data_IF_540691453960
#
_entry.id   IF_540691453960
#
_cell.length_a   1.000
_cell.length_b   1.000
_cell.length_c   1.000
_cell.angle_alpha   90.00
_cell.angle_beta   90.00
_cell.angle_gamma   90.00
#
_symmetry.space_group_name_H-M   'P 1'
#
loop_
_entity.id
_entity.type
_entity.pdbx_description
1 polymer ?
#
# COMPACT_ATOMS: atom_id res chain seq x y z
N UNK A 1 5.76 91.78 26.08
CA UNK A 1 6.00 91.17 26.93
C UNK A 1 6.30 89.99 26.20
N UNK A 2 7.87 89.75 25.62
CA UNK A 2 7.88 89.15 24.68
C UNK A 2 7.81 87.40 24.85
N UNK A 3 7.53 86.49 23.90
CA UNK A 3 7.74 85.38 24.24
C UNK A 3 8.98 84.96 24.26
N UNK A 4 8.83 83.82 25.40
CA UNK A 4 9.87 83.45 26.37
C UNK A 4 10.80 82.64 25.07
N UNK A 5 12.31 82.96 24.80
CA UNK A 5 13.33 82.89 23.75
C UNK A 5 13.31 81.00 24.10
N UNK A 6 13.23 80.29 23.46
CA UNK A 6 13.58 79.01 23.24
C UNK A 6 15.28 78.39 23.58
N UNK A 7 15.21 77.74 25.03
CA UNK A 7 16.85 78.10 25.75
C UNK A 7 17.89 76.84 24.92
N UNK A 8 18.85 77.43 23.96
CA UNK A 8 19.59 76.84 23.55
C UNK A 8 19.93 75.47 23.79
N UNK A 9 19.82 74.86 25.02
CA UNK A 9 20.48 73.83 25.58
C UNK A 9 19.79 72.46 26.06
N UNK A 10 18.76 72.50 24.86
CA UNK A 10 17.06 71.88 25.30
C UNK A 10 18.01 70.53 24.55
N UNK A 11 17.85 69.68 25.55
CA UNK A 11 18.90 68.18 25.43
C UNK A 11 17.41 67.35 24.36
N UNK A 12 17.66 67.64 22.68
CA UNK A 12 16.28 67.05 22.29
C UNK A 12 16.68 65.43 22.39
N UNK A 13 15.79 64.96 22.81
CA UNK A 13 15.59 63.11 23.02
C UNK A 13 15.62 62.25 21.58
N UNK A 14 16.37 61.63 22.07
CA UNK A 14 17.32 60.79 20.63
C UNK A 14 15.83 60.24 19.75
N UNK A 15 15.82 59.98 18.65
CA UNK A 15 14.36 59.29 18.19
C UNK A 15 14.43 57.96 18.82
N UNK A 16 13.62 57.40 19.70
CA UNK A 16 13.62 55.79 20.10
C UNK A 16 14.54 55.08 18.91
N UNK A 17 15.45 54.19 18.86
CA UNK A 17 15.60 53.37 18.25
C UNK A 17 14.65 52.35 17.14
N UNK A 18 13.22 52.05 17.94
CA UNK A 18 12.39 51.30 17.60
C UNK A 18 12.00 52.08 16.34
N UNK A 19 12.10 53.26 16.17
CA UNK A 19 11.07 54.00 15.18
C UNK A 19 11.94 54.16 13.69
N UNK A 20 12.97 53.09 13.93
CA UNK A 20 13.84 53.28 12.81
C UNK A 20 13.91 51.80 12.01
N UNK A 21 13.00 51.00 12.83
CA UNK A 21 12.83 49.51 12.34
C UNK A 21 11.59 49.97 11.61
N UNK A 22 11.38 49.16 10.23
CA UNK A 22 10.42 48.80 9.40
C UNK A 22 9.78 48.22 10.43
N UNK A 23 8.55 49.05 10.34
CA UNK A 23 7.57 47.61 10.89
C UNK A 23 6.41 47.02 10.59
N UNK A 24 7.83 45.88 10.50
CA UNK A 24 7.28 44.38 9.64
C UNK A 24 5.85 43.80 10.58
N UNK A 25 5.07 43.87 9.83
CA UNK A 25 4.01 43.06 9.99
C UNK A 25 4.54 41.95 10.01
N UNK A 26 3.78 40.88 11.14
CA UNK A 26 3.26 39.58 11.52
C UNK A 26 2.62 38.51 10.93
N UNK A 27 1.58 39.37 10.11
CA UNK A 27 0.39 39.05 8.88
C UNK A 27 0.44 37.94 8.09
N UNK A 28 1.32 38.66 6.75
CA UNK A 28 1.67 37.54 6.01
C UNK A 28 2.46 36.14 5.95
N UNK A 29 3.31 36.03 7.42
CA UNK A 29 3.94 34.63 7.71
C UNK A 29 2.61 34.03 8.90
N UNK A 30 2.01 34.69 9.10
CA UNK A 30 1.01 34.25 10.02
C UNK A 30 -0.48 33.07 9.10
N UNK A 31 -0.35 33.70 7.77
CA UNK A 31 -1.16 33.89 6.85
C UNK A 31 -0.21 32.49 6.07
N UNK A 32 0.64 32.22 5.06
CA UNK A 32 1.86 31.38 5.05
C UNK A 32 1.39 29.98 5.97
N UNK A 33 1.61 30.33 7.36
CA UNK A 33 1.66 29.30 8.24
C UNK A 33 0.19 28.69 8.27
N UNK A 34 -0.64 29.23 7.73
CA UNK A 34 -1.96 28.82 7.76
C UNK A 34 -2.78 28.15 6.74
N UNK A 35 -2.16 28.44 5.96
CA UNK A 35 -1.89 27.84 4.24
C UNK A 35 -0.98 26.57 4.16
N UNK A 36 -0.01 26.51 4.34
CA UNK A 36 0.54 25.28 4.85
C UNK A 36 0.78 24.27 5.15
N UNK A 37 -0.09 24.66 6.46
CA UNK A 37 -1.39 23.83 7.51
C UNK A 37 -1.97 23.27 6.68
N UNK A 38 -3.07 23.63 6.07
CA UNK A 38 -4.06 23.45 5.83
C UNK A 38 -3.61 22.57 4.22
N UNK A 39 -2.30 22.99 3.54
CA UNK A 39 -2.30 21.86 2.27
C UNK A 39 -1.77 20.71 2.92
N UNK A 40 -0.63 20.60 3.99
CA UNK A 40 -0.24 19.30 5.03
C UNK A 40 -1.62 18.80 5.48
N UNK A 41 -2.63 18.87 6.15
CA UNK A 41 -3.91 18.70 6.37
C UNK A 41 -4.54 17.88 5.37
N UNK A 42 -4.85 18.76 3.80
CA UNK A 42 -5.03 17.85 2.74
C UNK A 42 -4.31 16.88 2.09
N UNK A 43 -3.01 16.82 2.54
CA UNK A 43 -2.26 16.01 1.70
C UNK A 43 -2.39 14.80 2.29
N UNK A 44 -2.19 14.64 3.96
CA UNK A 44 -2.39 13.73 4.80
C UNK A 44 -3.65 13.16 4.58
N UNK A 45 -5.51 13.93 4.43
CA UNK A 45 -6.53 13.52 4.22
C UNK A 45 -6.63 12.42 3.19
N UNK A 46 -6.06 13.12 2.08
CA UNK A 46 -6.09 12.42 0.97
C UNK A 46 -4.94 11.03 1.06
N UNK A 47 -4.30 11.27 1.55
CA UNK A 47 -3.25 10.28 1.83
C UNK A 47 -4.09 8.75 2.32
N UNK A 48 -4.79 9.29 3.51
CA UNK A 48 -5.39 8.54 4.10
C UNK A 48 -6.95 7.82 3.46
N UNK A 49 -7.26 8.44 2.74
CA UNK A 49 -8.69 8.32 1.96
C UNK A 49 -7.80 7.01 0.76
N UNK A 50 -7.01 7.28 0.37
CA UNK A 50 -6.30 6.08 -0.76
C UNK A 50 -5.91 5.03 0.37
N UNK A 51 -6.11 4.55 1.60
CA UNK A 51 -5.69 3.42 2.18
C UNK A 51 -6.95 3.18 2.41
N UNK A 52 -8.18 4.13 2.30
CA UNK A 52 -9.32 3.66 2.35
C UNK A 52 -10.34 2.90 0.93
N UNK A 53 -9.09 2.79 0.17
CA UNK A 53 -9.59 2.36 -1.15
C UNK A 53 -10.30 1.38 -0.49
N UNK A 54 -11.54 1.21 -1.27
CA UNK A 54 -12.88 0.03 -1.03
C UNK A 54 -12.22 -1.67 -0.78
N UNK A 55 -12.25 -2.06 0.10
CA UNK A 55 -11.77 -3.56 0.37
C UNK A 55 -12.42 -4.53 -1.30
N UNK A 56 -13.46 -4.46 -1.77
CA UNK A 56 -13.76 -4.61 -3.23
C UNK A 56 -13.00 -4.11 -4.45
N UNK A 57 -12.76 -2.33 -4.17
CA UNK A 57 -11.36 -2.23 -5.32
C UNK A 57 -10.32 -2.78 -5.28
N UNK A 58 -9.62 -3.01 -4.10
CA UNK A 58 -8.55 -3.84 -3.68
C UNK A 58 -8.45 -4.83 -4.07
N UNK A 59 -9.49 -5.72 -4.08
CA UNK A 59 -9.32 -7.14 -4.46
C UNK A 59 -9.18 -7.69 -5.71
N UNK A 60 -10.36 -6.37 -6.51
CA UNK A 60 -10.12 -6.01 -8.00
C UNK A 60 -9.02 -6.30 -8.95
N UNK A 61 -8.50 -4.91 -8.15
CA UNK A 61 -7.01 -4.49 -8.60
C UNK A 61 -5.90 -5.55 -8.09
N UNK A 62 -6.52 -6.60 -6.99
CA UNK A 62 -5.05 -7.56 -6.85
C UNK A 62 -5.81 -8.74 -7.88
N UNK A 63 -6.70 -8.64 -8.02
CA UNK A 63 -7.44 -10.36 -9.09
C UNK A 63 -6.55 -10.06 -10.93
N UNK A 64 -6.49 -8.22 -11.37
CA UNK A 64 -6.36 -8.09 -12.59
C UNK A 64 -5.02 -8.22 -12.95
N UNK A 65 -4.07 -7.70 -11.47
CA UNK A 65 -2.51 -8.13 -11.20
C UNK A 65 -2.08 -9.10 -11.20
N UNK A 66 -2.64 -10.05 -10.58
CA UNK A 66 -2.31 -11.56 -10.92
C UNK A 66 -3.00 -12.07 -11.93
N UNK A 67 -3.76 -12.10 -12.81
CA UNK A 67 -4.19 -12.67 -13.75
C UNK A 67 -3.50 -12.17 -14.93
N UNK A 68 -2.79 -10.81 -14.79
CA UNK A 68 -2.01 -10.60 -15.62
C UNK A 68 -0.50 -10.88 -15.59
N UNK A 69 -0.02 -10.86 -14.43
CA UNK A 69 1.22 -11.72 -14.13
C UNK A 69 1.10 -13.21 -14.83
N UNK A 70 -0.21 -13.88 -14.21
CA UNK A 70 -0.04 -15.29 -14.88
C UNK A 70 -0.23 -15.17 -16.66
N UNK A 71 -0.69 -14.60 -17.02
CA UNK A 71 -0.87 -14.69 -18.62
C UNK A 71 0.62 -14.31 -19.34
N UNK A 72 1.32 -13.16 -18.66
CA UNK A 72 2.54 -12.79 -19.27
C UNK A 72 3.79 -13.65 -18.91
N UNK A 73 3.25 -14.85 -18.29
CA UNK A 73 4.79 -15.86 -17.58
C UNK A 73 4.99 -17.11 -18.87
N UNK A 74 5.93 -16.90 -19.15
CA UNK A 74 6.59 -17.53 -19.78
C UNK A 74 7.44 -19.16 -19.63
N UNK A 75 6.97 -19.48 -18.48
CA UNK A 75 8.16 -20.74 -17.65
C UNK A 75 8.20 -21.69 -18.93
N UNK A 76 9.96 -21.58 -18.93
CA UNK A 76 10.59 -23.08 -20.25
C UNK A 76 10.16 -24.28 -19.11
N UNK A 77 9.83 -24.46 -17.86
CA UNK A 77 10.53 -25.63 -16.56
C UNK A 77 9.06 -25.46 -15.79
N UNK A 78 8.20 -27.01 -15.44
CA UNK A 78 7.59 -27.01 -14.74
C UNK A 78 7.43 -26.47 -13.35
N UNK A 79 8.23 -26.89 -12.85
CA UNK A 79 9.14 -26.16 -11.72
C UNK A 79 8.77 -24.98 -11.42
N UNK A 80 9.52 -23.76 -12.47
CA UNK A 80 9.28 -22.41 -12.48
C UNK A 80 8.01 -21.83 -12.70
N UNK A 81 6.99 -23.09 -13.09
CA UNK A 81 5.84 -22.54 -13.62
C UNK A 81 5.16 -22.80 -12.27
N UNK A 82 5.13 -24.16 -11.27
CA UNK A 82 4.42 -24.00 -10.23
C UNK A 82 4.92 -23.08 -8.87
N UNK A 83 6.11 -22.31 -8.71
CA UNK A 83 6.65 -21.57 -8.22
C UNK A 83 6.19 -20.28 -8.49
N UNK A 84 5.96 -19.45 -9.94
CA UNK A 84 5.66 -18.85 -10.18
C UNK A 84 3.72 -18.65 -9.91
N UNK A 85 2.87 -19.69 -10.15
CA UNK A 85 1.66 -19.55 -10.40
C UNK A 85 1.46 -19.21 -8.67
N UNK A 86 1.95 -20.44 -7.25
CA UNK A 86 2.03 -20.29 -5.99
C UNK A 86 2.22 -18.88 -5.33
N UNK A 87 3.13 -17.97 -5.63
CA UNK A 87 3.70 -16.83 -5.59
C UNK A 87 2.65 -16.23 -5.68
N UNK A 88 2.26 -15.44 -7.03
CA UNK A 88 1.22 -15.23 -7.64
C UNK A 88 -0.20 -15.05 -6.85
N UNK A 89 -0.36 -16.43 -6.48
CA UNK A 89 -1.96 -17.06 -5.96
C UNK A 89 -1.86 -16.16 -4.11
N UNK A 90 -0.29 -16.40 -3.97
CA UNK A 90 -0.30 -16.16 -2.47
C UNK A 90 -0.50 -14.35 -2.44
N UNK A 91 0.03 -13.89 -2.87
CA UNK A 91 -0.30 -12.18 -3.30
C UNK A 91 -1.40 -12.10 -3.37
N UNK A 92 -2.54 -12.75 -4.20
CA UNK A 92 -3.69 -12.38 -4.31
C UNK A 92 -4.54 -12.51 -2.54
N UNK A 93 -4.11 -13.92 -2.43
CA UNK A 93 -4.77 -14.17 -0.87
C UNK A 93 -4.65 -13.44 0.36
N UNK A 94 -2.85 -12.29 0.11
CA UNK A 94 -3.04 -11.39 0.90
C UNK A 94 -3.99 -10.31 0.74
N UNK A 95 -4.12 -9.86 -0.81
CA UNK A 95 -5.43 -8.96 -0.52
C UNK A 95 -6.75 -9.76 0.01
N UNK A 96 -7.02 -10.27 -0.70
CA UNK A 96 -8.04 -11.02 -0.30
C UNK A 96 -8.34 -11.16 1.72
N UNK A 97 -7.59 -11.82 2.05
CA UNK A 97 -7.69 -11.71 3.78
C UNK A 97 -7.23 -10.73 4.20
N UNK A 98 -6.06 -9.91 3.61
CA UNK A 98 -5.74 -8.42 4.88
C UNK A 98 -4.70 -8.94 5.26
N UNK A 99 -3.90 -10.66 5.85
CA UNK A 99 -2.70 -11.24 5.88
C UNK A 99 -1.73 -10.84 5.52
N UNK A 100 -0.32 -10.37 6.22
CA UNK A 100 0.82 -10.40 5.25
C UNK A 100 1.60 -11.38 5.87
N UNK A 101 0.97 -12.21 6.53
CA UNK A 101 1.53 -13.54 7.09
C UNK A 101 2.09 -14.79 6.12
N UNK A 102 1.18 -14.19 5.13
CA UNK A 102 1.15 -15.25 3.31
C UNK A 102 2.34 -15.38 2.81
N UNK A 103 3.41 -14.55 3.57
CA UNK A 103 4.60 -14.90 2.82
C UNK A 103 5.82 -14.97 3.41
N UNK A 104 5.73 -15.81 4.68
CA UNK A 104 6.87 -16.30 5.70
C UNK A 104 7.73 -17.44 4.73
N UNK A 105 6.49 -18.56 4.91
CA UNK A 105 7.02 -19.96 4.21
C UNK A 105 5.81 -20.77 3.70
N UNK A 106 6.30 -21.63 2.49
CA UNK A 106 5.27 -22.50 2.17
C UNK A 106 4.32 -23.24 3.44
N UNK A 107 5.64 -23.78 4.52
CA UNK A 107 5.19 -24.83 5.56
C UNK A 107 4.39 -24.00 6.34
N UNK A 108 4.76 -22.50 6.58
CA UNK A 108 4.41 -21.59 7.97
C UNK A 108 2.58 -20.85 7.23
N UNK A 109 2.58 -21.45 5.82
CA UNK A 109 1.13 -20.80 4.91
C UNK A 109 0.45 -22.71 5.66
N UNK A 110 0.64 -23.52 5.60
CA UNK A 110 -0.29 -25.24 5.37
C UNK A 110 -0.09 -24.94 6.83
N UNK A 111 0.76 -24.66 8.20
CA UNK A 111 0.93 -24.37 9.30
C UNK A 111 -0.58 -24.01 9.99
N UNK A 112 -0.19 -22.73 9.13
CA UNK A 112 -0.87 -21.36 10.10
C UNK A 112 -2.44 -21.45 9.35
N UNK A 113 -3.36 -22.59 9.92
CA UNK A 113 -4.67 -22.69 9.14
C UNK A 113 -5.64 -21.61 9.62
N UNK A 114 -5.10 -20.76 10.59
CA UNK A 114 -5.46 -19.38 10.63
C UNK A 114 -5.71 -18.31 9.63
N UNK A 115 -4.70 -18.32 8.79
CA UNK A 115 -4.29 -17.37 7.98
C UNK A 115 -5.77 -17.56 6.93
N UNK A 116 -6.34 -18.48 6.90
CA UNK A 116 -7.13 -19.32 5.68
C UNK A 116 -8.48 -19.09 6.54
N UNK A 117 -8.37 -19.09 7.74
CA UNK A 117 -10.03 -19.13 8.78
C UNK A 117 -10.81 -17.82 8.19
N UNK A 118 -10.34 -16.87 7.72
CA UNK A 118 -11.16 -15.76 6.78
C UNK A 118 -12.06 -15.86 5.77
N UNK A 119 -11.89 -17.70 5.22
CA UNK A 119 -12.37 -17.84 3.86
C UNK A 119 -13.24 -18.88 4.37
N UNK A 120 -14.36 -18.87 3.51
CA UNK A 120 -14.78 -20.10 4.11
C UNK A 120 -14.44 -21.57 3.54
N UNK A 121 -15.14 -22.69 4.13
CA UNK A 121 -14.46 -24.18 4.08
C UNK A 121 -13.97 -24.14 3.00
N UNK A 122 -14.88 -23.91 1.63
CA UNK A 122 -14.75 -24.45 0.41
C UNK A 122 -13.53 -23.66 -0.31
N UNK A 123 -13.71 -22.58 -0.20
CA UNK A 123 -12.82 -21.68 -0.75
C UNK A 123 -10.80 -21.91 -0.08
N UNK A 124 -11.21 -22.41 1.30
CA UNK A 124 -10.16 -22.64 2.33
C UNK A 124 -9.29 -24.34 1.35
N UNK A 125 -10.45 -25.07 1.53
CA UNK A 125 -10.34 -26.59 0.64
C UNK A 125 -9.78 -26.19 -0.84
N UNK A 126 -10.41 -25.37 -1.61
CA UNK A 126 -9.59 -25.07 -3.15
C UNK A 126 -8.23 -24.54 -2.57
N UNK A 127 -8.11 -23.51 -2.02
CA UNK A 127 -6.66 -23.18 -1.88
C UNK A 127 -5.63 -23.92 -1.37
N UNK A 128 -5.65 -25.28 -0.41
CA UNK A 128 -5.14 -26.26 0.21
C UNK A 128 -5.15 -26.89 -0.65
N UNK A 129 -5.90 -27.76 -1.62
CA UNK A 129 -5.60 -28.70 -2.67
C UNK A 129 -4.63 -28.24 -4.07
N UNK A 130 -4.73 -26.45 -4.04
CA UNK A 130 -4.06 -26.02 -4.86
C UNK A 130 -2.65 -26.36 -4.70
N UNK A 131 -2.67 -25.28 -3.77
CA UNK A 131 -0.96 -25.28 -3.31
C UNK A 131 -0.60 -26.71 -3.10
N UNK A 132 -1.05 -27.53 -2.24
CA UNK A 132 -0.55 -29.13 -2.38
C UNK A 132 -0.05 -29.42 -3.58
N UNK A 133 -0.67 -29.23 -4.56
CA UNK A 133 -0.47 -29.49 -5.49
C UNK A 133 0.72 -28.94 -6.63
N UNK A 134 0.82 -27.53 -6.35
CA UNK A 134 2.01 -26.88 -6.49
C UNK A 134 3.28 -27.45 -5.49
N UNK A 135 3.01 -27.54 -4.37
CA UNK A 135 4.43 -28.41 -4.04
C UNK A 135 4.70 -29.52 -4.18
N UNK A 136 3.95 -30.41 -5.43
CA UNK A 136 4.36 -31.75 -5.52
C UNK A 136 5.56 -31.45 -7.06
N UNK A 137 5.53 -30.10 -7.42
CA UNK A 137 5.88 -30.13 -8.50
C UNK A 137 7.74 -28.99 -8.17
N UNK A 138 7.47 -28.06 -7.06
CA UNK A 138 8.41 -27.71 -6.33
C UNK A 138 9.46 -28.11 -5.93
N UNK A 139 8.72 -29.34 -5.16
CA UNK A 139 9.73 -30.53 -3.83
C UNK A 139 10.28 -31.49 -4.74
N UNK A 140 9.27 -32.44 -5.78
CA UNK A 140 9.69 -33.36 -6.06
C UNK A 140 11.31 -33.52 -6.53
N UNK A 141 11.86 -34.49 -6.38
CA UNK A 141 13.69 -34.59 -6.89
C UNK A 141 13.49 -34.63 -7.95
N UNK A 142 12.57 -35.01 -8.79
CA UNK A 142 12.56 -35.00 -10.53
C UNK A 142 10.99 -34.73 -11.06
N UNK A 143 10.85 -33.23 -11.60
CA UNK A 143 9.12 -33.17 -11.53
C UNK A 143 8.65 -33.72 -12.77
N UNK A 144 7.12 -34.00 -12.41
CA UNK A 144 6.68 -34.87 -13.08
C UNK A 144 7.18 -34.06 -14.67
N UNK A 145 7.01 -34.94 -15.74
CA UNK A 145 6.91 -34.66 -16.92
C UNK A 145 5.39 -33.94 -17.21
N UNK A 146 4.97 -32.58 -17.44
CA UNK A 146 4.21 -31.62 -17.18
C UNK A 146 4.51 -30.28 -17.72
N UNK A 147 3.41 -30.54 -18.85
CA UNK A 147 3.40 -29.09 -19.61
C UNK A 147 3.50 -27.93 -18.87
N UNK A 148 4.76 -26.71 -18.59
CA UNK A 148 4.56 -25.55 -18.00
C UNK A 148 3.39 -24.50 -17.91
N UNK A 149 2.80 -24.92 -19.03
CA UNK A 149 1.81 -23.63 -19.76
C UNK A 149 0.24 -24.51 -18.96
N UNK A 150 0.16 -25.82 -18.87
CA UNK A 150 -0.71 -26.46 -18.07
C UNK A 150 -0.82 -26.48 -16.91
N UNK A 151 0.36 -25.69 -15.85
CA UNK A 151 0.88 -25.45 -14.89
C UNK A 151 0.23 -23.89 -14.32
N UNK A 152 0.59 -23.38 -15.40
CA UNK A 152 -0.07 -21.85 -14.99
C UNK A 152 -1.93 -21.47 -15.61
N UNK A 153 -2.34 -22.61 -16.39
CA UNK A 153 -3.48 -22.62 -16.56
C UNK A 153 -4.08 -22.92 -15.19
N UNK A 154 -3.54 -24.67 -14.75
CA UNK A 154 -4.43 -24.50 -13.28
C UNK A 154 -3.93 -23.40 -12.29
N UNK A 155 -2.99 -22.46 -12.28
CA UNK A 155 -2.93 -21.40 -11.65
C UNK A 155 -4.28 -20.68 -11.65
N UNK A 156 -4.35 -20.20 -13.17
CA UNK A 156 -5.16 -19.00 -13.37
C UNK A 156 -6.98 -19.89 -12.85
N UNK A 157 -7.28 -20.90 -13.08
CA UNK A 157 -8.45 -21.84 -12.77
C UNK A 157 -8.57 -21.38 -11.29
N UNK A 158 -7.50 -21.92 -10.40
CA UNK A 158 -7.84 -21.71 -9.17
C UNK A 158 -7.84 -20.08 -8.39
N UNK A 159 -7.28 -19.24 -9.17
CA UNK A 159 -6.97 -17.93 -9.17
C UNK A 159 -9.03 -17.31 -9.40
N UNK A 160 -9.58 -17.87 -10.30
CA UNK A 160 -10.88 -17.47 -10.70
C UNK A 160 -11.87 -17.87 -9.86
N UNK A 161 -11.59 -19.02 -9.17
CA UNK A 161 -12.24 -20.19 -8.27
C UNK A 161 -12.08 -19.39 -6.91
N UNK A 162 -10.89 -18.92 -6.45
CA UNK A 162 -10.76 -18.06 -5.52
C UNK A 162 -11.26 -16.69 -5.44
N UNK A 163 -11.63 -16.30 -6.35
CA UNK A 163 -12.05 -14.47 -6.77
C UNK A 163 -13.49 -14.76 -7.08
N UNK A 164 -14.41 -15.52 -7.20
CA UNK A 164 -16.11 -15.60 -7.40
C UNK A 164 -15.80 -15.96 -5.53
N UNK A 165 -15.38 -16.84 -4.88
CA UNK A 165 -16.08 -16.90 -3.82
C UNK A 165 -15.31 -16.02 -2.97
N UNK A 166 -14.49 -14.98 -2.99
CA UNK A 166 -14.22 -14.26 -2.24
C UNK A 166 -14.39 -13.07 -2.39
N UNK A 167 -15.41 -12.75 -3.63
CA UNK A 167 -15.91 -11.58 -3.99
C UNK A 167 -17.33 -11.64 -3.09
N UNK A 168 -17.65 -10.59 -2.24
CA UNK A 168 -18.91 -10.37 -1.28
C UNK A 168 -20.05 -10.16 -2.28
#
# INVERSE_FOLDING_TARGET
MNPPTPNPLQLLEPRSPEALLPQASAWPWLVACAVLIAILAACWVLLRRRESSDPSERLRSAYERARLDLESADPRHPRDAAIHGSLVLRRYLVAATGDPSLYETHEEFIARHDALQMLDAQTRDAAVCGFARFAAFKYAPEPPDADPTGILAEARTLLETLHQRAAP
#
